data_IF_283679042766
#
_entry.id   IF_283679042766
#
_cell.length_a   1.000
_cell.length_b   1.000
_cell.length_c   1.000
_cell.angle_alpha   90.00
_cell.angle_beta   90.00
_cell.angle_gamma   90.00
#
_symmetry.space_group_name_H-M   'P 1'
#
loop_
_entity.id
_entity.type
_entity.pdbx_description
1 polymer ?
#
# COMPACT_ATOMS: atom_id res chain seq x y z
N UNK A 1 23.42 8.98 9.48
CA UNK A 1 23.87 7.48 9.48
C UNK A 1 24.59 7.07 10.66
N UNK A 2 25.48 7.42 10.94
CA UNK A 2 26.15 7.09 12.41
C UNK A 2 25.47 7.02 13.87
N UNK A 3 24.03 7.89 13.67
CA UNK A 3 23.41 7.23 14.86
C UNK A 3 22.32 6.12 14.37
N UNK A 4 22.14 5.55 13.04
CA UNK A 4 21.55 4.54 13.03
C UNK A 4 22.43 3.13 13.27
N UNK A 5 23.64 3.20 12.73
CA UNK A 5 24.56 2.33 13.35
C UNK A 5 24.80 1.79 15.31
N UNK A 6 24.84 3.12 15.82
CA UNK A 6 24.61 3.43 17.22
C UNK A 6 23.76 2.61 17.78
N UNK A 7 22.15 2.88 17.47
CA UNK A 7 20.74 2.35 17.20
C UNK A 7 20.79 0.85 17.29
N UNK A 8 21.37 0.27 16.29
CA UNK A 8 21.17 -1.13 16.38
C UNK A 8 22.41 -1.47 17.49
N UNK A 9 23.15 -1.39 18.49
CA UNK A 9 23.52 -1.88 19.39
C UNK A 9 22.62 -1.83 20.72
N UNK A 10 21.55 -0.85 20.42
CA UNK A 10 21.06 -0.74 21.69
C UNK A 10 19.44 -2.12 21.50
N UNK A 11 19.53 -2.18 20.19
CA UNK A 11 18.60 -2.85 19.84
C UNK A 11 18.46 -4.79 20.53
N UNK A 12 17.48 -4.88 21.11
CA UNK A 12 17.53 -5.70 22.03
C UNK A 12 16.37 -6.95 21.76
N UNK A 13 15.52 -6.35 21.31
CA UNK A 13 14.48 -7.14 20.16
C UNK A 13 14.59 -7.57 19.30
N UNK A 14 13.86 -9.27 18.48
CA UNK A 14 14.34 -9.76 17.52
C UNK A 14 13.78 -9.16 16.56
N UNK A 15 13.42 -8.10 16.15
CA UNK A 15 12.61 -7.42 15.23
C UNK A 15 13.23 -6.12 15.35
N UNK A 16 13.04 -4.97 14.30
CA UNK A 16 13.61 -3.82 14.59
C UNK A 16 12.35 -2.88 15.49
N UNK A 17 12.92 -1.99 16.09
CA UNK A 17 11.61 -1.23 16.94
C UNK A 17 10.63 -0.78 16.13
N UNK A 18 10.30 -0.24 15.11
CA UNK A 18 9.43 -0.12 14.25
C UNK A 18 8.54 -1.31 13.58
N UNK A 19 8.88 -2.33 13.68
CA UNK A 19 8.60 -3.35 13.01
C UNK A 19 7.63 -4.14 14.60
N UNK A 20 8.16 -4.26 15.30
CA UNK A 20 7.51 -4.57 16.68
C UNK A 20 6.65 -3.96 16.88
N UNK A 21 6.82 -2.37 16.93
CA UNK A 21 5.43 -2.09 16.99
C UNK A 21 3.93 -2.49 16.40
N UNK A 22 4.38 -2.98 14.50
CA UNK A 22 3.62 -3.25 13.73
C UNK A 22 3.06 -4.45 14.23
N UNK A 23 4.20 -5.47 14.31
CA UNK A 23 3.42 -6.35 15.12
C UNK A 23 2.52 -6.82 16.22
N UNK A 24 2.79 -5.76 17.21
CA UNK A 24 1.90 -5.41 18.74
C UNK A 24 0.71 -5.16 18.23
N UNK A 25 0.13 -4.20 17.10
CA UNK A 25 -1.16 -3.51 16.52
C UNK A 25 -1.68 -5.33 15.46
N UNK A 26 -0.75 -5.63 15.10
CA UNK A 26 -1.36 -6.95 13.88
C UNK A 26 -2.05 -7.64 15.12
N UNK A 27 -1.16 -8.39 16.56
CA UNK A 27 -1.68 -9.26 17.41
C UNK A 27 -2.85 -8.54 18.18
N UNK A 28 -2.90 -7.05 18.22
CA UNK A 28 -4.53 -7.06 18.48
C UNK A 28 -5.61 -6.45 17.55
N UNK A 29 -5.47 -6.75 16.40
CA UNK A 29 -6.21 -6.68 15.46
C UNK A 29 -6.85 -8.22 15.15
N UNK A 30 -5.86 -8.89 15.52
CA UNK A 30 -6.47 -10.26 15.53
C UNK A 30 -6.79 -10.83 16.60
N UNK A 31 -6.94 -10.22 17.51
CA UNK A 31 -7.88 -10.75 18.79
C UNK A 31 -9.42 -10.83 18.42
N UNK A 32 -10.06 -12.14 19.01
CA UNK A 32 -11.29 -12.45 18.53
C UNK A 32 -11.68 -12.49 16.59
N UNK A 33 -11.24 -13.16 15.99
CA UNK A 33 -11.26 -13.56 14.50
C UNK A 33 -11.26 -15.27 14.83
N UNK A 34 -12.29 -15.53 14.33
CA UNK A 34 -13.04 -17.05 14.09
C UNK A 34 -12.11 -18.08 13.49
N UNK A 35 -11.26 -19.04 13.65
CA UNK A 35 -10.01 -19.52 12.81
C UNK A 35 -10.91 -21.10 12.67
N UNK A 36 -10.97 -21.92 11.67
CA UNK A 36 -11.33 -22.95 11.19
C UNK A 36 -9.86 -23.79 10.42
N UNK A 37 -9.47 -24.75 11.32
CA UNK A 37 -8.19 -25.69 10.64
C UNK A 37 -9.24 -26.27 9.97
N UNK A 38 -8.26 -26.17 8.77
CA UNK A 38 -9.04 -26.75 7.43
C UNK A 38 -7.98 -28.53 7.59
N UNK A 39 -6.32 -28.60 7.01
CA UNK A 39 -5.92 -29.55 6.99
C UNK A 39 -4.68 -29.39 6.95
N UNK A 40 -3.22 -29.33 7.61
CA UNK A 40 -2.01 -29.51 7.67
C UNK A 40 -1.63 -27.75 8.08
N UNK A 41 -1.19 -26.88 7.62
CA UNK A 41 -1.18 -25.78 7.79
C UNK A 41 -1.98 -24.70 6.75
N UNK A 42 -2.97 -25.22 6.54
CA UNK A 42 -4.12 -23.90 5.96
C UNK A 42 -5.32 -24.06 6.88
N UNK A 43 -5.43 -22.92 6.60
CA UNK A 43 -6.89 -22.21 7.78
C UNK A 43 -7.54 -21.62 7.20
N UNK A 44 -8.89 -21.35 7.62
CA UNK A 44 -10.06 -20.60 6.93
C UNK A 44 -10.33 -19.23 8.15
N UNK A 45 -10.47 -18.58 8.35
CA UNK A 45 -10.51 -16.90 9.22
C UNK A 45 -11.25 -16.11 8.87
N UNK A 46 -12.65 -16.40 9.68
CA UNK A 46 -13.53 -15.66 9.47
C UNK A 46 -13.32 -14.16 10.18
N UNK A 47 -13.72 -13.24 9.61
CA UNK A 47 -13.62 -11.47 10.09
C UNK A 47 -14.69 -10.79 9.22
N UNK A 48 -15.75 -10.62 10.67
CA UNK A 48 -16.85 -10.36 9.43
C UNK A 48 -17.59 -11.23 9.33
N UNK A 49 -17.93 -10.71 8.04
CA UNK A 49 -18.90 -11.79 7.05
C UNK A 49 -17.98 -12.37 5.82
N UNK A 50 -16.37 -12.12 5.64
CA UNK A 50 -15.97 -12.41 4.81
C UNK A 50 -14.97 -13.41 5.47
N UNK A 51 -14.32 -14.21 4.52
CA UNK A 51 -13.26 -15.53 5.56
C UNK A 51 -12.17 -15.08 4.05
N UNK A 52 -10.96 -15.42 5.08
CA UNK A 52 -9.89 -15.65 4.50
C UNK A 52 -8.58 -17.43 4.62
N UNK A 53 -8.26 -17.52 2.86
CA UNK A 53 -7.83 -18.62 3.07
C UNK A 53 -6.36 -17.98 3.89
N UNK A 54 -5.54 -18.71 4.56
CA UNK A 54 -4.18 -18.62 5.54
C UNK A 54 -3.75 -20.12 4.91
N UNK A 55 -2.41 -19.64 4.29
CA UNK A 55 -1.35 -20.77 4.55
C UNK A 55 -0.22 -20.34 4.86
N UNK A 56 0.49 -20.90 6.52
CA UNK A 56 1.71 -20.64 6.94
C UNK A 56 2.81 -21.41 6.72
N UNK A 57 2.44 -22.18 5.80
CA UNK A 57 3.99 -23.20 5.23
C UNK A 57 4.38 -21.96 4.22
N UNK A 58 3.38 -21.86 3.27
CA UNK A 58 3.82 -20.95 2.19
C UNK A 58 3.50 -19.32 2.56
N UNK A 59 3.67 -18.75 3.88
CA UNK A 59 3.71 -17.30 4.61
C UNK A 59 2.70 -16.29 3.20
N UNK A 60 1.56 -17.25 3.65
CA UNK A 60 0.17 -16.69 2.60
C UNK A 60 -0.80 -16.44 3.12
N UNK A 61 -1.58 -15.27 2.57
CA UNK A 61 -2.89 -14.92 3.38
C UNK A 61 -3.93 -14.42 1.80
N UNK A 62 -5.35 -14.95 1.60
CA UNK A 62 -5.71 -14.24 0.68
C UNK A 62 -5.46 -12.73 0.49
N UNK A 63 -5.66 -12.27 1.80
CA UNK A 63 -6.53 -10.89 1.36
C UNK A 63 -4.98 -9.80 1.02
N UNK A 64 -3.81 -10.70 0.77
CA UNK A 64 -2.58 -10.20 -0.11
C UNK A 64 -1.43 -9.62 1.13
N UNK A 65 -1.89 -8.99 2.50
CA UNK A 65 -0.89 -8.67 3.00
C UNK A 65 -0.10 -8.91 3.42
N UNK A 66 0.12 -10.09 3.72
CA UNK A 66 1.33 -10.56 4.10
C UNK A 66 2.36 -11.32 2.96
N UNK A 67 2.25 -11.23 1.51
CA UNK A 67 2.87 -11.49 0.56
C UNK A 67 3.57 -10.00 0.11
N UNK A 68 2.75 -8.75 0.46
CA UNK A 68 3.13 -7.54 -0.03
C UNK A 68 3.72 -6.71 1.26
N UNK A 69 3.34 -6.74 2.66
CA UNK A 69 4.11 -6.58 3.83
C UNK A 69 5.51 -7.20 4.16
N UNK A 70 5.83 -8.76 3.87
CA UNK A 70 6.52 -9.15 4.32
C UNK A 70 6.46 -9.77 5.78
N UNK A 71 5.58 -9.22 6.39
CA UNK A 71 4.77 -9.30 7.75
C UNK A 71 3.29 -10.40 7.70
N UNK A 72 2.95 -11.09 8.70
CA UNK A 72 1.95 -12.11 9.14
C UNK A 72 1.12 -10.17 9.15
N UNK A 73 -0.34 -10.43 8.36
CA UNK A 73 -1.25 -9.65 8.48
C UNK A 73 -2.26 -10.71 9.93
N UNK A 74 -3.15 -9.93 10.37
CA UNK A 74 -3.85 -10.03 11.62
C UNK A 74 -4.29 -11.92 11.10
N UNK A 75 -4.99 -12.07 10.06
CA UNK A 75 -5.28 -13.15 9.43
C UNK A 75 -4.61 -14.19 9.89
N UNK A 76 -3.56 -13.89 9.24
CA UNK A 76 -2.53 -14.85 9.80
C UNK A 76 -1.55 -15.28 10.88
N UNK A 77 -2.02 -14.13 11.39
CA UNK A 77 -1.45 -14.10 13.23
C UNK A 77 -2.61 -14.81 14.14
N UNK A 78 -3.74 -14.24 14.08
CA UNK A 78 -4.74 -15.76 14.33
C UNK A 78 -4.85 -16.66 14.17
N UNK A 79 -4.16 -17.31 12.83
CA UNK A 79 -3.97 -18.99 12.49
C UNK A 79 -2.34 -19.67 13.47
N UNK A 80 -1.23 -18.16 13.25
CA UNK A 80 -0.19 -18.34 14.12
C UNK A 80 -0.30 -18.78 15.78
N UNK A 81 -1.06 -17.92 16.02
CA UNK A 81 -2.07 -18.04 17.70
C UNK A 81 -2.58 -19.47 18.61
N UNK A 82 -3.55 -19.58 16.82
CA UNK A 82 -4.05 -21.36 17.16
C UNK A 82 -3.22 -22.24 17.06
N UNK A 83 -1.64 -22.12 16.49
CA UNK A 83 -0.53 -23.50 16.46
C UNK A 83 0.43 -23.18 17.74
N UNK A 84 0.02 -22.21 18.60
CA UNK A 84 0.66 -21.74 19.58
C UNK A 84 2.31 -21.71 19.19
N UNK A 85 2.45 -21.22 17.88
CA UNK A 85 3.46 -20.34 17.67
C UNK A 85 4.39 -19.09 17.67
N UNK A 86 5.39 -18.78 17.67
CA UNK A 86 5.76 -17.68 17.18
C UNK A 86 5.72 -16.52 16.27
N UNK A 87 5.10 -15.54 16.37
CA UNK A 87 4.60 -14.59 15.27
C UNK A 87 6.12 -13.97 14.92
N UNK A 88 7.07 -13.71 15.44
CA UNK A 88 8.39 -13.26 15.09
C UNK A 88 8.88 -14.84 13.99
N UNK A 89 8.80 -15.89 14.20
CA UNK A 89 9.56 -16.83 13.36
C UNK A 89 8.97 -16.46 11.88
N UNK A 90 7.41 -15.94 11.49
CA UNK A 90 6.99 -15.81 10.46
C UNK A 90 7.16 -14.30 9.90
N UNK A 91 7.87 -13.49 10.40
CA UNK A 91 8.50 -12.71 10.01
C UNK A 91 9.82 -12.73 8.95
N UNK A 92 9.30 -11.71 7.64
CA UNK A 92 10.91 -12.03 7.12
C UNK A 92 12.27 -11.32 7.74
N UNK A 93 13.29 -12.19 7.11
CA UNK A 93 14.55 -12.36 7.77
C UNK A 93 14.97 -10.87 7.63
N UNK A 94 14.44 -9.81 6.56
CA UNK A 94 14.87 -8.59 6.63
C UNK A 94 14.22 -7.69 7.26
N UNK A 95 13.83 -8.09 8.07
CA UNK A 95 13.18 -6.92 9.63
C UNK A 95 13.79 -7.27 10.78
N UNK A 96 14.31 -8.36 11.00
CA UNK A 96 15.03 -8.78 12.27
C UNK A 96 16.17 -8.31 12.62
N UNK A 97 16.75 -7.69 14.11
CA UNK A 97 17.53 -6.94 14.57
C UNK A 97 19.33 -7.51 13.83
N UNK A 98 19.31 -9.12 13.94
CA UNK A 98 20.57 -9.38 13.36
C UNK A 98 20.43 -8.99 11.98
N UNK A 99 20.11 -8.90 10.72
CA UNK A 99 20.13 -8.37 9.88
C UNK A 99 19.86 -7.42 9.39
N UNK A 100 19.14 -6.59 10.69
CA UNK A 100 19.58 -4.67 10.33
C UNK A 100 20.70 -4.62 11.03
N UNK A 101 22.08 -5.09 12.09
CA UNK A 101 22.58 -5.06 12.60
C UNK A 101 24.08 -4.92 11.63
N UNK A 102 23.61 -6.06 10.74
CA UNK A 102 24.54 -7.03 9.15
C UNK A 102 24.32 -5.64 8.39
N UNK A 103 23.44 -5.36 7.54
CA UNK A 103 23.64 -4.16 7.11
C UNK A 103 24.20 -2.85 7.49
N UNK A 104 24.03 -2.41 8.40
CA UNK A 104 25.05 -1.49 9.20
C UNK A 104 26.34 -1.57 10.03
N UNK A 105 26.70 -2.43 9.96
CA UNK A 105 28.10 -2.99 10.05
C UNK A 105 29.56 -2.18 9.65
N UNK A 106 29.18 -1.92 8.50
CA UNK A 106 30.23 -0.88 8.20
C UNK A 106 30.04 0.40 8.38
N UNK A 107 31.42 1.23 8.43
CA UNK A 107 31.32 2.20 8.30
C UNK A 107 30.49 2.89 7.12
N UNK A 108 30.07 3.84 6.90
CA UNK A 108 29.37 4.66 6.26
C UNK A 108 29.79 5.55 6.35
N UNK A 109 30.93 6.36 5.22
CA UNK A 109 31.20 7.46 5.66
C UNK A 109 30.31 8.39 5.04
N UNK A 110 29.99 9.90 6.01
CA UNK A 110 29.52 10.91 5.54
C UNK A 110 30.08 11.48 4.09
N UNK A 111 29.14 11.99 3.04
CA UNK A 111 29.58 12.45 1.80
C UNK A 111 29.53 13.48 2.51
N UNK A 112 31.16 13.98 2.72
CA UNK A 112 31.51 15.25 2.69
C UNK A 112 30.56 16.22 1.89
N UNK A 113 29.64 17.62 2.48
CA UNK A 113 28.58 18.36 2.11
C UNK A 113 29.56 19.02 0.74
N UNK A 114 28.93 18.58 -0.31
CA UNK A 114 29.39 19.86 -1.17
C UNK A 114 28.20 20.96 -0.02
N UNK A 115 29.58 21.92 0.78
CA UNK A 115 29.04 23.54 0.24
C UNK A 115 29.36 23.67 -1.16
N UNK A 116 28.05 23.60 -2.06
CA UNK A 116 28.32 24.02 -3.77
C UNK A 116 28.64 25.42 -3.07
N UNK A 117 29.73 25.74 -3.35
CA UNK A 117 30.33 26.88 -3.77
C UNK A 117 30.37 26.58 -5.00
N UNK A 118 29.75 27.95 -5.41
CA UNK A 118 28.91 28.24 -7.05
C UNK A 118 30.11 28.11 -7.62
N UNK A 119 31.43 28.35 -7.07
CA UNK A 119 32.63 28.34 -7.56
C UNK A 119 33.51 26.44 -8.55
N UNK A 120 32.30 25.64 -7.63
CA UNK A 120 32.46 24.32 -8.34
C UNK A 120 31.78 23.51 -9.52
N UNK A 121 31.19 24.71 -9.78
CA UNK A 121 30.22 24.55 -11.10
C UNK A 121 31.01 24.09 -12.03
N UNK A 122 31.36 23.21 -12.66
CA UNK A 122 32.59 22.49 -13.85
C UNK A 122 30.76 22.92 -14.93
N UNK A 123 31.05 24.07 -15.99
CA UNK A 123 30.26 24.16 -16.62
C UNK A 123 29.85 23.07 -17.54
N UNK A 124 31.00 21.96 -17.91
CA UNK A 124 30.78 20.82 -18.52
C UNK A 124 29.60 19.79 -17.67
N UNK A 125 28.60 19.92 -16.63
CA UNK A 125 28.35 18.96 -16.35
C UNK A 125 26.32 19.47 -15.94
N UNK A 126 26.43 20.18 -16.68
CA UNK A 126 24.38 20.58 -17.30
C UNK A 126 23.92 19.65 -17.33
N UNK A 127 23.82 18.40 -16.60
CA UNK A 127 22.41 17.61 -16.86
C UNK A 127 21.40 18.79 -16.78
N UNK A 128 21.03 18.78 -18.54
CA UNK A 128 19.46 19.12 -18.83
C UNK A 128 18.50 18.24 -18.65
N UNK A 129 17.25 18.70 -17.63
CA UNK A 129 15.87 18.22 -17.69
C UNK A 129 16.26 17.47 -18.81
N UNK A 130 15.39 16.20 -18.72
CA UNK A 130 14.47 15.09 -19.45
C UNK A 130 13.56 16.31 -20.53
N UNK A 131 13.57 16.18 -21.59
CA UNK A 131 12.75 16.81 -22.49
C UNK A 131 11.61 16.46 -21.98
N UNK A 132 10.46 17.47 -21.61
CA UNK A 132 9.05 17.14 -21.22
C UNK A 132 8.02 17.07 -22.45
N UNK A 133 8.18 15.58 -22.66
CA UNK A 133 6.91 15.41 -23.46
C UNK A 133 5.68 15.53 -23.06
N UNK A 134 4.83 16.23 -23.01
CA UNK A 134 3.11 16.38 -22.54
C UNK A 134 3.01 14.83 -22.62
N UNK A 135 2.37 14.28 -21.93
CA UNK A 135 1.74 12.90 -22.12
C UNK A 135 0.50 13.52 -23.06
N UNK A 136 0.77 12.99 -24.31
CA UNK A 136 -1.17 12.51 -24.68
C UNK A 136 -2.17 12.77 -24.10
N UNK A 137 -2.64 13.62 -23.54
CA UNK A 137 -3.91 13.76 -22.62
C UNK A 137 -4.77 12.96 -22.88
N UNK A 138 -5.51 12.00 -22.24
CA UNK A 138 -6.57 11.22 -22.10
C UNK A 138 -7.35 11.63 -22.69
N UNK A 139 -8.11 11.27 -23.92
CA UNK A 139 -8.29 11.54 -24.61
C UNK A 139 -10.43 11.60 -23.92
N UNK A 140 -10.33 12.73 -23.77
CA UNK A 140 -11.89 12.89 -22.83
C UNK A 140 -13.03 12.03 -23.29
N UNK A 141 -13.33 11.04 -22.84
CA UNK A 141 -14.38 9.51 -23.03
C UNK A 141 -15.77 10.61 -22.54
N UNK A 142 -16.59 10.35 -23.37
CA UNK A 142 -17.94 11.26 -23.01
C UNK A 142 -18.30 10.05 -21.73
N UNK A 143 -18.17 10.78 -20.43
CA UNK A 143 -18.23 10.52 -19.60
C UNK A 143 -20.09 9.34 -19.62
N UNK A 144 -19.51 7.86 -19.23
CA UNK A 144 -20.68 6.80 -19.23
C UNK A 144 -21.53 7.26 -18.14
N UNK A 145 -22.81 7.81 -18.34
CA UNK A 145 -23.76 8.17 -17.30
C UNK A 145 -23.95 6.84 -16.50
N UNK A 146 -24.31 6.77 -14.92
CA UNK A 146 -24.37 5.67 -14.13
C UNK A 146 -25.94 5.64 -14.60
N UNK A 147 -26.09 4.02 -13.56
CA UNK A 147 -27.88 3.77 -13.84
C UNK A 147 -28.94 4.60 -13.73
N UNK A 148 -28.36 6.13 -12.61
CA UNK A 148 -29.39 6.77 -11.78
C UNK A 148 -29.45 7.81 -13.11
N UNK A 149 -28.63 8.26 -13.12
CA UNK A 149 -28.71 9.91 -14.02
C UNK A 149 -29.04 9.04 -15.83
N UNK A 150 -30.58 9.89 -15.07
CA UNK A 150 -31.50 9.63 -16.54
C UNK A 150 -31.13 11.60 -16.93
N UNK A 151 -30.50 11.43 -18.50
CA UNK A 151 -30.70 12.39 -19.55
C UNK A 151 -31.67 13.18 -19.63
N UNK A 152 -32.25 14.09 -19.26
CA UNK A 152 -33.23 14.60 -19.76
C UNK A 152 -32.73 15.37 -21.38
N UNK A 153 -33.78 15.13 -22.55
CA UNK A 153 -33.19 15.72 -23.70
C UNK A 153 -33.25 17.27 -23.53
N UNK A 154 -32.68 18.33 -24.36
CA UNK A 154 -33.57 19.71 -24.36
C UNK A 154 -33.68 19.58 -25.78
N UNK A 155 -35.11 19.95 -25.78
CA UNK A 155 -35.24 20.84 -27.14
C UNK A 155 -34.76 21.39 -27.98
N UNK A 156 -34.16 21.29 -29.25
CA UNK A 156 -32.98 22.43 -29.91
C UNK A 156 -33.72 23.34 -30.16
N UNK A 157 -34.92 23.81 -30.35
CA UNK A 157 -35.19 25.27 -30.70
C UNK A 157 -35.68 25.85 -29.77
N UNK A 158 -35.90 25.74 -28.14
CA UNK A 158 -36.19 26.27 -27.24
C UNK A 158 -35.55 26.03 -26.11
N UNK A 159 -34.56 25.09 -26.10
CA UNK A 159 -33.45 24.66 -25.15
C UNK A 159 -34.49 24.44 -23.68
N UNK A 160 -35.89 24.08 -23.68
CA UNK A 160 -36.38 24.42 -22.46
C UNK A 160 -35.99 22.51 -22.33
N UNK A 161 -36.19 21.82 -21.30
CA UNK A 161 -36.39 20.41 -21.05
C UNK A 161 -37.62 19.88 -20.89
N UNK A 162 -37.99 18.74 -20.93
CA UNK A 162 -38.90 17.51 -20.46
C UNK A 162 -40.51 17.86 -21.51
N UNK A 163 -39.92 18.19 -22.75
CA UNK A 163 -41.02 17.94 -23.61
C UNK A 163 -40.51 17.73 -25.51
N UNK A 164 -41.49 17.64 -26.17
CA UNK A 164 -40.58 17.30 -27.63
C UNK A 164 -41.39 18.08 -28.97
N UNK A 165 -40.89 18.13 -30.08
CA UNK A 165 -41.56 19.34 -31.17
C UNK A 165 -42.57 19.07 -30.96
N UNK A 166 -43.74 18.14 -30.53
CA UNK A 166 -45.02 18.08 -31.02
C UNK A 166 -45.50 18.88 -29.57
N UNK A 167 -44.97 19.28 -28.33
CA UNK A 167 -45.65 19.72 -27.45
C UNK A 167 -44.96 21.22 -26.80
N UNK A 168 -44.38 21.74 -27.81
CA UNK A 168 -43.44 22.97 -27.84
C UNK A 168 -44.46 24.05 -28.16
N UNK A 169 -44.58 24.94 -26.79
CA UNK A 169 -45.65 26.17 -27.33
C UNK A 169 -45.00 27.15 -28.16
N UNK A 170 -43.96 27.63 -27.94
CA UNK A 170 -43.53 28.31 -28.65
C UNK A 170 -43.25 28.58 -30.09
N UNK A 171 -44.05 29.76 -30.51
CA UNK A 171 -44.44 30.08 -31.71
C UNK A 171 -43.00 29.81 -32.89
N UNK A 172 -43.67 29.52 -33.93
CA UNK A 172 -42.40 29.04 -35.22
C UNK A 172 -42.31 30.83 -35.89
N UNK A 173 -40.90 30.82 -35.74
CA UNK A 173 -40.50 31.98 -36.32
C UNK A 173 -39.64 30.97 -37.22
#
# INVERSE_FOLDING_TARGET
>A
MHRQRESTLVMVKELSPRKEKVISRIYVESQNLRVHWSCNWRFEVVDGEKSFAVDLMDKNCSCRAWQINKLPCKHSCAAIELRLLSLHDFCDKYFKTGMYRQAYKGIINPIPTFDINESNLDEGNVINAPDEHSQLGHRRTKKIPSQVETRVSKYSRCHKKGHSRRSCKEAIN
#
